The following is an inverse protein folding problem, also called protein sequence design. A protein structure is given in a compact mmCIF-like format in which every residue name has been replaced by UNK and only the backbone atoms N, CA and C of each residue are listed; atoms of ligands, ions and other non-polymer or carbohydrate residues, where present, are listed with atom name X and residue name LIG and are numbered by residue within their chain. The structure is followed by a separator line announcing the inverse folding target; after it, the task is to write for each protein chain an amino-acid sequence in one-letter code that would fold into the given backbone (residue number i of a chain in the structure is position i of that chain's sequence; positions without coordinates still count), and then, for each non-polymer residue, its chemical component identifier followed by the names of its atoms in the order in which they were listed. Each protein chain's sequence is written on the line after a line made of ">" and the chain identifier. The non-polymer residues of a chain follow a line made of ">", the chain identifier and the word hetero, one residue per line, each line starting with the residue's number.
data_IF_023114061927
#
_entry.id   IF_023114061927
#
_cell.length_a   1.000
_cell.length_b   1.000
_cell.length_c   1.000
_cell.angle_alpha   90.00
_cell.angle_beta   90.00
_cell.angle_gamma   90.00
#
_symmetry.space_group_name_H-M   'P 1'
#
loop_
_entity.id
_entity.type
_entity.pdbx_description
1 polymer ?
#
# COMPACT_ATOMS: atom_id res chain seq x y z
N UNK A 1 -1.73 4.60 16.20
CA UNK A 1 -1.81 3.65 14.59
C UNK A 1 0.00 4.39 14.16
N UNK A 2 0.59 3.07 13.67
CA UNK A 2 1.91 3.68 12.92
C UNK A 2 1.36 3.29 11.45
N UNK A 3 1.85 4.05 10.91
CA UNK A 3 1.62 3.71 8.97
C UNK A 3 2.97 3.52 8.27
N UNK A 4 3.35 2.98 7.65
CA UNK A 4 4.36 3.15 6.66
C UNK A 4 3.99 3.33 5.01
N UNK A 5 3.90 4.54 4.55
CA UNK A 5 3.90 4.71 3.24
C UNK A 5 5.03 4.85 2.53
N UNK A 6 5.00 3.57 1.29
CA UNK A 6 5.77 3.63 0.25
C UNK A 6 5.83 3.97 -1.01
N UNK A 7 6.19 4.86 -1.60
CA UNK A 7 5.68 5.97 -2.35
C UNK A 7 6.44 5.58 -3.82
N UNK A 8 6.52 6.23 -4.53
CA UNK A 8 6.97 6.47 -5.94
C UNK A 8 6.63 8.31 -6.33
N UNK A 9 7.40 9.15 -6.92
CA UNK A 9 6.92 10.22 -7.76
C UNK A 9 6.07 11.18 -7.20
N UNK A 10 5.35 12.55 -7.40
CA UNK A 10 4.85 13.22 -7.05
C UNK A 10 3.70 13.12 -6.25
N UNK A 11 2.92 11.84 -6.65
CA UNK A 11 1.34 11.63 -6.40
C UNK A 11 1.66 10.99 -5.00
N UNK A 12 2.58 10.03 -4.94
CA UNK A 12 2.46 9.31 -3.35
C UNK A 12 3.29 10.61 -2.53
N UNK A 13 4.14 11.41 -3.04
CA UNK A 13 4.39 12.27 -2.37
C UNK A 13 3.73 13.45 -1.37
N UNK A 14 2.55 13.73 -2.14
CA UNK A 14 1.35 14.26 -1.93
C UNK A 14 0.34 14.00 -0.86
N UNK A 15 0.26 12.90 -1.26
CA UNK A 15 -0.92 12.06 0.27
C UNK A 15 -0.09 11.51 1.39
N UNK A 16 1.70 11.43 1.56
CA UNK A 16 1.93 11.09 2.61
C UNK A 16 2.28 12.57 3.11
N UNK A 17 2.98 13.72 2.49
CA UNK A 17 2.65 14.65 3.45
C UNK A 17 1.60 15.31 3.62
N UNK A 18 0.90 15.19 3.31
CA UNK A 18 -1.09 15.81 3.45
C UNK A 18 -1.50 14.40 4.88
N UNK A 19 -0.76 13.52 4.57
CA UNK A 19 -1.75 12.40 5.87
C UNK A 19 -0.41 12.53 7.25
N UNK A 20 1.16 13.00 6.85
CA UNK A 20 1.96 13.58 8.10
C UNK A 20 1.18 15.21 8.30
N UNK A 21 0.79 15.98 7.72
CA UNK A 21 0.21 17.34 8.29
C UNK A 21 -1.11 17.08 9.36
N UNK A 22 -2.18 16.38 8.47
CA UNK A 22 -3.44 16.03 9.27
C UNK A 22 -3.70 14.76 9.99
N UNK A 23 -2.82 13.88 10.36
CA UNK A 23 -3.23 12.70 11.15
C UNK A 23 -3.34 12.94 12.61
N UNK A 24 -4.24 12.32 13.42
CA UNK A 24 -4.14 12.08 14.69
C UNK A 24 -2.91 12.30 14.98
N UNK A 25 -2.71 13.11 16.69
CA UNK A 25 -1.53 13.54 16.95
C UNK A 25 -0.60 12.37 17.78
N UNK A 26 -1.70 10.75 17.68
CA UNK A 26 -1.23 9.41 18.27
C UNK A 26 -0.82 8.48 17.47
N UNK A 27 -0.77 9.17 15.70
CA UNK A 27 -0.17 8.27 14.98
C UNK A 27 0.76 8.73 14.80
N UNK A 28 1.66 7.81 14.09
CA UNK A 28 3.45 7.69 13.22
C UNK A 28 2.73 7.61 12.22
N UNK A 29 3.93 8.41 10.99
CA UNK A 29 3.81 8.38 9.81
C UNK A 29 5.15 8.34 8.98
N UNK A 30 5.60 7.19 9.21
CA UNK A 30 6.70 6.90 8.28
C UNK A 30 6.89 6.79 7.13
N UNK A 31 7.86 7.12 5.91
CA UNK A 31 7.56 6.70 4.72
C UNK A 31 9.01 5.91 4.52
N UNK A 32 8.82 5.83 3.17
CA UNK A 32 9.94 4.90 2.41
C UNK A 32 10.08 5.65 0.96
N UNK A 33 10.86 6.39 0.00
CA UNK A 33 10.66 6.53 -1.07
C UNK A 33 10.99 5.13 -2.53
N UNK A 34 10.47 4.69 -2.92
CA UNK A 34 10.86 3.23 -3.72
C UNK A 34 11.67 4.38 -4.70
N UNK A 35 12.39 3.15 -5.86
CA UNK A 35 13.22 3.37 -6.88
C UNK A 35 11.81 3.68 -8.27
N UNK A 36 11.90 4.86 -9.20
CA UNK A 36 10.97 4.72 -10.01
C UNK A 36 11.60 3.97 -11.08
N UNK A 37 12.64 3.04 -11.41
CA UNK A 37 12.92 2.54 -12.13
C UNK A 37 13.12 1.04 -11.76
N UNK A 38 12.15 0.50 -11.99
CA UNK A 38 12.20 -1.06 -11.78
C UNK A 38 12.03 -1.96 -12.97
N UNK A 39 12.70 -3.15 -12.84
CA UNK A 39 12.67 -3.77 -13.66
C UNK A 39 10.87 -4.57 -14.27
N UNK A 40 10.80 -5.01 -15.15
CA UNK A 40 9.30 -5.66 -15.61
C UNK A 40 9.26 -6.94 -14.82
N UNK A 41 9.97 -7.46 -14.26
CA UNK A 41 9.72 -8.70 -12.99
C UNK A 41 10.64 -8.41 -11.92
N UNK A 42 10.43 -8.45 -10.64
CA UNK A 42 11.65 -8.30 -9.96
C UNK A 42 12.01 -10.08 -9.15
N UNK A 43 13.24 -10.03 -9.62
CA UNK A 43 13.87 -11.48 -9.06
C UNK A 43 14.43 -11.01 -7.91
N UNK A 44 15.07 -10.32 -7.53
CA UNK A 44 15.85 -9.92 -6.00
C UNK A 44 15.17 -8.31 -5.02
N UNK A 45 13.90 -8.82 -4.45
CA UNK A 45 13.33 -7.41 -3.76
C UNK A 45 14.69 -6.84 -2.90
N UNK A 46 15.50 -7.41 -2.45
CA UNK A 46 16.29 -6.43 -1.38
C UNK A 46 17.48 -5.72 -2.24
N UNK A 47 17.47 -5.77 -3.51
CA UNK A 47 18.18 -4.68 -4.73
C UNK A 47 17.41 -3.01 -4.18
N UNK A 48 16.29 -3.56 -3.89
CA UNK A 48 15.28 -2.47 -4.51
C UNK A 48 14.56 -1.99 -3.04
N UNK A 49 15.13 -2.50 -2.08
CA UNK A 49 14.51 -2.37 -0.67
C UNK A 49 15.78 -1.89 0.34
N UNK A 50 15.75 -1.23 1.49
CA UNK A 50 16.08 -0.90 2.55
C UNK A 50 16.81 -2.00 3.22
N UNK A 51 17.69 -2.69 4.01
CA UNK A 51 18.25 -3.64 4.67
C UNK A 51 17.17 -3.66 5.81
N UNK A 52 16.33 -2.67 6.34
CA UNK A 52 15.58 -2.44 7.47
C UNK A 52 14.54 -1.81 7.03
N UNK A 53 12.88 -1.95 7.79
CA UNK A 53 12.06 -0.80 7.26
C UNK A 53 11.18 -0.30 8.87
N UNK A 54 11.08 0.98 9.55
CA UNK A 54 10.23 1.13 10.60
C UNK A 54 9.02 -0.22 10.54
N UNK A 55 8.83 -0.44 11.99
CA UNK A 55 8.05 -1.23 12.53
C UNK A 55 6.41 -0.36 12.34
N UNK A 56 5.81 -0.88 11.05
CA UNK A 56 4.34 -0.74 10.92
C UNK A 56 3.19 -1.40 11.33
N UNK A 57 1.51 -0.79 11.28
CA UNK A 57 0.53 -1.83 11.70
C UNK A 57 -0.19 -1.85 10.26
N UNK A 58 0.08 -0.82 9.45
CA UNK A 58 -0.40 -0.34 8.09
C UNK A 58 0.77 -0.07 7.31
N UNK A 59 0.93 -0.64 6.21
CA UNK A 59 1.57 -0.34 4.69
C UNK A 59 0.32 0.47 4.18
N UNK A 60 0.59 1.63 3.76
CA UNK A 60 -0.30 2.59 2.33
C UNK A 60 0.89 2.49 1.51
N UNK A 61 0.70 1.69 -0.15
CA UNK A 61 1.62 1.98 -0.66
C UNK A 61 1.03 2.28 -2.13
N UNK A 62 1.46 3.45 -2.24
CA UNK A 62 1.35 4.77 -3.35
C UNK A 62 2.33 4.42 -4.46
N UNK A 63 2.78 3.36 -5.02
CA UNK A 63 3.30 2.61 -6.15
C UNK A 63 3.05 3.67 -7.49
N UNK A 64 3.86 4.23 -8.36
CA UNK A 64 3.24 4.35 -9.73
C UNK A 64 4.18 3.70 -10.70
N UNK A 65 4.11 2.22 -10.28
CA UNK A 65 4.89 1.51 -11.28
C UNK A 65 4.58 -0.21 -10.60
N UNK A 66 4.17 -1.36 -11.40
CA UNK A 66 3.82 -2.45 -11.35
C UNK A 66 4.54 -3.25 -10.51
N UNK A 67 6.25 -3.25 -10.54
CA UNK A 67 7.32 -3.71 -9.57
C UNK A 67 7.10 -3.21 -8.21
N UNK A 68 6.37 -2.33 -7.79
CA UNK A 68 5.87 -1.81 -6.07
C UNK A 68 5.17 -3.09 -5.67
N UNK A 69 3.97 -3.26 -6.35
CA UNK A 69 3.10 -4.26 -5.69
C UNK A 69 3.89 -5.82 -5.90
N UNK A 70 4.99 -6.17 -6.73
CA UNK A 70 6.12 -7.17 -6.26
C UNK A 70 6.82 -6.95 -4.83
N UNK A 71 7.07 -5.82 -4.77
CA UNK A 71 7.97 -5.69 -3.56
C UNK A 71 7.34 -5.55 -1.82
N UNK A 72 5.82 -5.16 -2.24
CA UNK A 72 4.96 -5.28 -1.41
C UNK A 72 5.31 -6.59 -0.09
N UNK A 73 5.01 -7.87 -0.36
CA UNK A 73 5.64 -8.76 0.03
C UNK A 73 6.50 -8.65 0.97
N UNK A 74 7.86 -8.48 0.85
CA UNK A 74 8.67 -8.29 1.56
C UNK A 74 8.74 -6.84 2.23
N UNK A 75 8.31 -5.66 2.00
CA UNK A 75 8.05 -4.44 2.36
C UNK A 75 6.89 -4.97 3.90
N UNK A 76 5.84 -5.55 3.69
CA UNK A 76 5.06 -5.86 4.89
C UNK A 76 5.96 -6.57 5.87
N UNK A 77 6.16 -7.76 5.16
CA UNK A 77 6.88 -8.70 6.18
C UNK A 77 8.38 -7.77 7.05
N UNK A 78 9.21 -6.98 6.47
CA UNK A 78 9.98 -6.08 7.03
C UNK A 78 9.57 -5.21 8.32
N UNK A 79 8.58 -4.46 7.69
CA UNK A 79 8.10 -3.62 9.21
C UNK A 79 6.71 -4.40 9.55
N UNK A 80 6.19 -5.71 9.66
CA UNK A 80 5.49 -6.69 10.27
C UNK A 80 3.79 -6.06 10.52
N UNK A 81 3.52 -5.13 9.33
CA UNK A 81 2.21 -4.54 8.99
C UNK A 81 1.76 -6.08 8.77
N UNK A 82 0.28 -5.91 9.26
CA UNK A 82 -0.70 -6.97 9.11
C UNK A 82 -2.18 -6.62 8.02
N UNK A 83 -2.02 -4.99 7.68
CA UNK A 83 -2.94 -4.60 6.76
C UNK A 83 -2.08 -3.61 5.37
N UNK A 84 -2.52 -4.11 4.37
CA UNK A 84 -1.79 -3.30 2.75
C UNK A 84 -3.05 -3.10 2.83
N UNK A 85 -3.25 -0.96 2.48
CA UNK A 85 -4.03 -0.38 1.65
C UNK A 85 -3.30 0.31 0.70
N UNK A 86 -3.91 -0.41 -0.68
CA UNK A 86 -3.13 -0.60 -1.93
C UNK A 86 -4.13 0.30 -2.73
N UNK A 87 -4.35 1.44 -2.72
CA UNK A 87 -5.14 2.40 -3.89
C UNK A 87 -4.56 2.30 -5.38
N UNK A 88 -5.77 2.56 -6.05
CA UNK A 88 -5.68 2.28 -7.55
C UNK A 88 -6.19 3.33 -8.52
N UNK A 89 -5.53 4.46 -8.39
CA UNK A 89 -5.57 5.47 -8.99
C UNK A 89 -5.29 5.45 -10.78
N UNK A 90 -4.04 4.71 -11.34
CA UNK A 90 -4.16 4.40 -12.47
C UNK A 90 -3.76 2.39 -12.51
N UNK A 91 -5.05 2.02 -13.48
CA UNK A 91 -5.15 0.75 -13.86
C UNK A 91 -3.31 0.12 -14.29
N UNK A 92 -2.94 0.65 -15.04
CA UNK A 92 -1.11 0.11 -15.51
C UNK A 92 -0.24 0.41 -14.09
N UNK A 93 -0.62 0.90 -13.33
CA UNK A 93 0.10 0.90 -11.83
C UNK A 93 -0.14 -0.38 -10.97
N UNK A 94 -1.43 -1.14 -11.18
CA UNK A 94 -1.88 -2.69 -10.74
C UNK A 94 -2.81 -2.95 -11.32
N UNK A 95 -2.71 -3.66 -12.94
CA UNK A 95 -3.47 -4.58 -13.79
C UNK A 95 -4.07 -5.75 -12.81
N UNK A 96 -5.33 -5.62 -13.24
CA UNK A 96 -5.90 -6.42 -12.39
C UNK A 96 -5.60 -7.95 -11.87
N UNK A 97 -4.28 -8.82 -12.86
CA UNK A 97 -3.86 -10.26 -12.66
C UNK A 97 -2.92 -9.70 -11.37
N UNK A 98 -2.01 -8.95 -11.52
CA UNK A 98 -0.90 -8.74 -10.45
C UNK A 98 -2.10 -8.54 -9.36
N UNK A 99 -2.99 -7.75 -8.91
CA UNK A 99 -3.53 -7.25 -7.85
C UNK A 99 -3.85 -8.92 -6.92
N UNK A 100 -4.57 -9.74 -7.81
CA UNK A 100 -5.15 -10.90 -7.60
C UNK A 100 -4.00 -11.84 -7.22
N UNK A 101 -2.98 -11.73 -8.16
CA UNK A 101 -1.84 -12.27 -7.01
C UNK A 101 -1.23 -11.38 -5.77
N UNK A 102 -1.28 -10.59 -6.07
CA UNK A 102 -0.85 -9.69 -4.52
C UNK A 102 -1.51 -9.85 -3.73
N UNK A 103 -2.51 -10.00 -3.84
CA UNK A 103 -3.60 -10.31 -3.14
C UNK A 103 -3.44 -11.72 -2.33
N UNK A 104 -3.84 -12.88 -3.01
CA UNK A 104 -2.61 -14.43 -2.98
C UNK A 104 -1.42 -13.78 -1.56
N UNK A 105 -0.57 -13.02 -2.32
CA UNK A 105 0.64 -13.54 -1.61
C UNK A 105 0.69 -12.81 -0.55
N UNK A 106 -0.22 -11.84 0.00
CA UNK A 106 0.02 -11.10 0.99
C UNK A 106 -1.34 -12.11 2.37
N UNK A 107 -2.54 -12.80 1.95
CA UNK A 107 -3.07 -13.10 2.43
C UNK A 107 -2.54 -14.41 2.95
N UNK A 108 -1.22 -15.28 2.07
CA UNK A 108 -0.43 -15.96 2.71
C UNK A 108 0.28 -16.05 3.83
N UNK A 109 0.40 -14.28 3.68
CA UNK A 109 1.53 -14.25 5.01
C UNK A 109 0.66 -13.63 5.82
N UNK A 110 -0.69 -13.85 6.11
CA UNK A 110 -1.54 -13.27 7.20
C UNK A 110 -2.11 -11.92 7.32
N UNK A 111 -1.56 -11.08 5.96
CA UNK A 111 -1.79 -9.63 5.16
C UNK A 111 -3.44 -9.01 5.28
N UNK A 112 -4.26 -8.77 5.21
CA UNK A 112 -5.11 -8.37 4.96
C UNK A 112 -5.00 -6.95 3.58
N UNK A 113 -5.19 -7.31 2.56
CA UNK A 113 -5.12 -6.19 1.56
C UNK A 113 -6.42 -5.22 1.12
N UNK A 114 -6.57 -4.19 0.87
CA UNK A 114 -7.68 -3.42 0.67
C UNK A 114 -7.40 -2.13 -0.56
N UNK A 115 -8.15 -2.73 -1.54
CA UNK A 115 -7.67 -2.20 -3.31
C UNK A 115 -8.62 -1.01 -3.86
N UNK A 116 -9.01 -0.03 -2.66
CA UNK A 116 -9.60 1.24 -3.42
C UNK A 116 -9.29 1.48 -4.41
N UNK A 117 -10.37 1.72 -5.89
CA UNK A 117 -10.16 2.31 -7.37
C UNK A 117 -10.84 3.03 -7.31
N UNK A 118 -10.93 4.40 -7.57
CA UNK A 118 -9.76 4.80 -7.30
C UNK A 118 -9.61 5.18 -5.51
N UNK A 119 -8.26 5.71 -5.03
CA UNK A 119 -8.05 5.98 -3.77
C UNK A 119 -9.42 6.73 -3.05
N UNK A 120 -9.77 8.00 -3.31
CA UNK A 120 -11.48 8.78 -3.25
C UNK A 120 -12.57 7.72 -2.87
N UNK A 121 -12.33 6.66 -3.32
CA UNK A 121 -13.41 5.81 -2.90
C UNK A 121 -13.54 5.28 -1.51
N UNK A 122 -12.72 4.98 -0.56
CA UNK A 122 -12.26 4.40 0.57
C UNK A 122 -13.40 5.62 1.50
N UNK A 123 -14.03 4.58 2.15
CA UNK A 123 -14.57 5.02 3.42
C UNK A 123 -14.42 4.12 4.35
N UNK A 124 -14.96 4.47 5.49
CA UNK A 124 -14.72 3.42 6.82
C UNK A 124 -15.28 1.97 6.58
N UNK A 125 -16.40 1.72 5.75
CA UNK A 125 -16.76 0.26 5.69
C UNK A 125 -16.73 0.31 4.04
N UNK A 126 -16.06 1.03 3.19
CA UNK A 126 -16.55 0.51 1.94
C UNK A 126 -15.10 1.22 0.86
N UNK A 127 -15.05 0.59 -0.29
CA UNK A 127 -14.52 0.74 -1.42
C UNK A 127 -15.10 0.69 -2.85
N UNK A 128 -14.50 1.47 -3.58
CA UNK A 128 -15.09 1.76 -5.12
C UNK A 128 -16.65 2.18 -4.89
N UNK A 129 -16.66 2.36 -6.02
CA UNK A 129 -18.37 3.17 -6.51
C UNK A 129 -19.59 2.33 -7.47
N UNK A 130 -20.95 2.49 -6.94
CA UNK A 130 -21.70 2.02 -8.21
C UNK A 130 -21.71 -0.06 -7.83
N UNK A 131 -21.86 -0.08 -9.53
CA UNK A 131 -21.77 -1.39 -9.19
C UNK A 131 -20.94 -2.73 -8.90
N UNK A 132 -19.37 -2.11 -8.20
CA UNK A 132 -17.95 -2.50 -7.97
C UNK A 132 -17.89 -2.39 -6.60
N UNK A 133 -18.74 -1.55 -5.35
CA UNK A 133 -18.83 -1.52 -3.86
C UNK A 133 -18.49 -2.66 -3.72
N UNK A 134 -17.65 -2.46 -2.29
CA UNK A 134 -17.70 -3.54 -1.59
C UNK A 134 -17.19 -3.29 -0.43
N UNK A 135 -17.78 -4.00 0.58
CA UNK A 135 -17.32 -3.93 2.23
C UNK A 135 -16.25 -4.93 2.72
N UNK A 136 -15.63 -3.20 3.46
CA UNK A 136 -14.47 -4.57 4.28
C UNK A 136 -14.77 -4.13 5.65
N UNK A 137 -14.22 -5.07 6.75
CA UNK A 137 -14.38 -5.25 8.39
C UNK A 137 -13.06 -5.36 8.34
N UNK A 138 -12.45 -3.64 8.65
CA UNK A 138 -10.51 -3.72 9.09
C UNK A 138 -10.57 -2.45 10.18
N UNK A 139 -10.33 -2.75 11.38
CA UNK A 139 -10.37 -1.40 12.35
C UNK A 139 -9.55 -0.56 11.95
N UNK A 140 -8.11 -1.19 11.70
CA UNK A 140 -6.98 0.21 11.31
C UNK A 140 -7.64 0.38 10.16
N UNK A 141 -8.25 0.67 9.01
CA UNK A 141 -8.72 1.47 8.17
C UNK A 141 -9.85 2.11 8.20
N UNK A 142 -10.68 1.78 9.35
CA UNK A 142 -12.65 2.38 9.57
C UNK A 142 -11.98 3.33 10.79
N UNK A 143 -10.72 3.68 11.58
CA UNK A 143 -10.75 4.68 12.85
C UNK A 143 -10.71 5.68 11.65
#
# INVERSE_FOLDING_TARGET
>A
MRILTVFQGIYGRRITDNLRQHCPPEWTVSSHLLPTVLPPVIDYPEEYLPATLPPADLVLALGEHPGVAELLPDIVRMCGARVALVPIDNVAWLPPGLMNQLAGWLAAQGVRAIFPKPFCTLTETTINSGRRQLTYDEPLVSE
#
